data_IF_221566698485
#
_entry.id   IF_221566698485
#
_cell.length_a   1.000
_cell.length_b   1.000
_cell.length_c   1.000
_cell.angle_alpha   90.00
_cell.angle_beta   90.00
_cell.angle_gamma   90.00
#
_symmetry.space_group_name_H-M   'P 1'
#
loop_
_entity.id
_entity.type
_entity.pdbx_description
1 polymer ?
#
# COMPACT_ATOMS: atom_id res chain seq x y z
N UNK A 1 -2.38 4.98 18.82
CA UNK A 1 -3.51 3.56 18.85
C UNK A 1 -2.35 2.95 17.24
N UNK A 2 -1.29 1.95 17.27
CA UNK A 2 -1.23 1.02 16.27
C UNK A 2 -2.07 0.62 15.90
N UNK A 3 -1.92 0.57 14.29
CA UNK A 3 -2.64 0.39 12.97
C UNK A 3 -2.31 -1.05 12.37
N UNK A 4 -3.17 -2.38 12.29
CA UNK A 4 -2.61 -3.19 10.81
C UNK A 4 -2.38 -3.03 9.87
N UNK A 5 -1.19 -3.28 9.42
CA UNK A 5 -0.97 -3.19 8.02
C UNK A 5 -1.69 -4.32 7.44
N UNK A 6 -2.66 -4.05 6.27
CA UNK A 6 -3.23 -4.91 5.71
C UNK A 6 -2.68 -6.00 5.10
N UNK A 7 -1.15 -5.78 3.98
CA UNK A 7 -0.24 -6.29 3.60
C UNK A 7 0.60 -6.98 4.27
N UNK A 8 1.38 -6.55 5.18
CA UNK A 8 2.33 -7.41 6.07
C UNK A 8 1.77 -8.20 7.28
N UNK A 9 0.62 -7.36 7.38
CA UNK A 9 0.13 -8.07 8.80
C UNK A 9 0.12 -7.44 10.03
N UNK A 10 1.44 -6.70 10.56
CA UNK A 10 1.89 -6.37 11.37
C UNK A 10 1.53 -5.06 11.60
N UNK A 11 1.15 -4.82 13.01
CA UNK A 11 0.80 -3.52 13.63
C UNK A 11 1.85 -2.50 13.34
N UNK A 12 1.15 -1.53 12.63
CA UNK A 12 2.64 -0.40 12.55
C UNK A 12 2.01 0.91 13.34
N UNK A 13 2.53 1.71 13.78
CA UNK A 13 2.47 3.49 14.42
C UNK A 13 1.65 4.45 13.17
N UNK A 14 2.19 4.17 12.28
CA UNK A 14 1.87 4.45 10.64
C UNK A 14 1.48 3.99 9.49
N UNK A 15 0.09 4.05 9.37
CA UNK A 15 -0.80 3.65 8.39
C UNK A 15 -0.94 5.04 7.10
N UNK A 16 -1.42 4.69 5.86
CA UNK A 16 -2.25 5.47 5.58
C UNK A 16 -3.44 4.15 5.12
N UNK A 17 -4.63 5.26 4.74
CA UNK A 17 -5.91 4.51 4.13
C UNK A 17 -5.91 4.26 2.62
N UNK A 18 -5.63 3.08 2.23
CA UNK A 18 -5.30 3.30 0.64
C UNK A 18 -7.06 3.20 0.12
N UNK A 19 -7.45 3.93 -0.73
CA UNK A 19 -8.94 3.93 -1.29
C UNK A 19 -9.20 2.81 -2.01
N UNK A 20 -8.12 2.07 -2.68
CA UNK A 20 -8.28 0.87 -3.70
C UNK A 20 -8.65 -0.64 -2.70
N UNK A 21 -7.35 -0.94 -1.34
CA UNK A 21 -7.63 -1.63 -0.90
C UNK A 21 -9.08 -1.17 0.24
N UNK A 22 -9.30 -0.38 0.57
CA UNK A 22 -10.20 0.02 1.34
C UNK A 22 -9.67 -0.35 2.94
N UNK A 23 -8.95 -0.18 3.21
CA UNK A 23 -7.60 -0.86 3.98
C UNK A 23 -6.53 -0.28 4.88
N UNK A 24 -6.11 0.20 6.16
CA UNK A 24 -4.77 0.85 6.25
C UNK A 24 -3.86 -0.35 6.31
N UNK A 25 -2.93 0.61 5.26
CA UNK A 25 -1.15 0.13 5.01
C UNK A 25 -0.27 0.82 5.63
N UNK A 26 0.41 -0.24 5.87
CA UNK A 26 2.26 0.49 6.01
C UNK A 26 2.48 1.45 4.90
N UNK A 27 3.48 2.52 5.13
CA UNK A 27 4.03 3.35 4.26
C UNK A 27 5.06 2.74 3.59
N UNK A 28 6.03 1.83 4.18
CA UNK A 28 6.90 0.19 3.93
C UNK A 28 6.19 -0.16 2.63
N UNK A 29 5.06 -0.67 3.23
CA UNK A 29 4.35 -1.88 2.04
C UNK A 29 3.96 -1.11 0.67
N UNK A 30 3.15 -0.10 0.68
CA UNK A 30 3.25 1.11 -0.04
C UNK A 30 4.23 1.07 -1.05
N UNK A 31 5.34 1.48 -0.53
CA UNK A 31 6.46 1.83 -1.12
C UNK A 31 6.94 0.62 -1.74
N UNK A 32 6.96 -0.41 -1.31
CA UNK A 32 7.95 -1.41 -1.77
C UNK A 32 6.79 -2.07 -2.95
N UNK A 33 5.88 -1.91 -3.15
CA UNK A 33 4.87 -2.01 -4.04
C UNK A 33 5.06 -1.21 -5.19
N UNK A 34 5.04 0.10 -4.77
CA UNK A 34 5.17 1.61 -5.93
C UNK A 34 6.55 1.26 -6.39
N UNK A 35 7.84 0.58 -5.46
CA UNK A 35 9.12 0.18 -6.18
C UNK A 35 9.07 -1.53 -7.12
N UNK A 36 7.91 -1.43 -7.39
CA UNK A 36 7.91 -2.82 -8.08
C UNK A 36 8.23 -4.09 -7.89
N UNK A 37 7.86 -4.56 -6.11
CA UNK A 37 7.80 -5.95 -5.54
C UNK A 37 6.88 -6.37 -6.01
N UNK A 38 7.27 -7.56 -7.04
CA UNK A 38 6.29 -8.53 -7.82
C UNK A 38 5.26 -8.97 -6.96
N UNK A 39 6.12 -9.87 -6.11
CA UNK A 39 6.28 -10.72 -5.10
C UNK A 39 4.41 -10.20 -4.42
N UNK A 40 4.76 -9.44 -3.72
CA UNK A 40 3.89 -8.68 -3.16
C UNK A 40 2.87 -7.84 -4.05
N UNK A 41 2.94 -7.83 -4.85
CA UNK A 41 1.83 -7.23 -5.82
C UNK A 41 0.92 -8.58 -6.29
N UNK A 42 1.65 -9.53 -7.07
CA UNK A 42 0.75 -10.70 -7.08
C UNK A 42 -0.31 -11.16 -5.96
N UNK A 43 0.21 -11.30 -4.67
CA UNK A 43 -0.38 -11.37 -3.95
C UNK A 43 -1.50 -10.11 -3.50
N UNK A 44 -1.49 -9.20 -3.65
CA UNK A 44 -2.69 -8.53 -3.73
C UNK A 44 -3.65 -8.61 -4.69
N UNK A 45 -2.60 -8.67 -6.08
CA UNK A 45 -3.02 -8.88 -7.34
C UNK A 45 -4.16 -10.00 -7.29
N UNK A 46 -3.80 -11.38 -6.50
CA UNK A 46 -4.75 -12.69 -6.16
C UNK A 46 -5.91 -12.31 -5.36
N UNK A 47 -4.98 -11.76 -4.17
CA UNK A 47 -6.57 -11.46 -2.93
C UNK A 47 -7.54 -10.23 -3.12
N UNK A 48 -7.36 -9.22 -4.07
CA UNK A 48 -8.16 -8.55 -4.24
C UNK A 48 -8.94 -8.64 -5.87
N UNK A 49 -8.07 -9.38 -6.64
CA UNK A 49 -8.81 -8.92 -8.21
C UNK A 49 -8.58 -8.01 -8.60
N UNK A 50 -7.39 -7.15 -8.30
CA UNK A 50 -6.54 -5.73 -8.85
C UNK A 50 -6.18 -6.30 -9.88
N UNK A 51 -6.27 -5.23 -10.89
CA UNK A 51 -4.86 -4.75 -11.85
C UNK A 51 -3.58 -4.58 -11.47
N UNK A 52 -2.25 -4.77 -11.86
CA UNK A 52 -1.33 -4.84 -11.32
C UNK A 52 -0.76 -2.98 -11.46
N UNK A 53 -1.75 -2.19 -12.77
CA UNK A 53 -1.55 -0.84 -12.43
C UNK A 53 -2.21 -0.41 -11.41
N UNK A 54 -3.18 -0.35 -11.43
CA UNK A 54 -4.32 -0.15 -10.12
C UNK A 54 -3.86 0.05 -9.20
N UNK A 55 -3.05 -1.41 -8.31
CA UNK A 55 -2.23 -1.74 -7.22
C UNK A 55 -1.02 -0.59 -7.28
N UNK A 56 -0.14 -0.05 -7.73
CA UNK A 56 0.68 0.29 -8.38
C UNK A 56 0.46 1.92 -8.18
N UNK A 57 -0.73 2.74 -8.81
CA UNK A 57 -1.70 3.81 -8.79
C UNK A 57 -1.88 4.13 -7.34
N UNK A 58 -2.42 3.38 -6.95
CA UNK A 58 -3.39 3.19 -5.37
C UNK A 58 -2.05 3.59 -4.44
N UNK A 59 -1.03 2.52 -4.47
CA UNK A 59 0.44 2.48 -3.52
C UNK A 59 0.86 4.51 -3.52
N UNK A 60 1.26 4.62 -4.39
CA UNK A 60 1.91 5.77 -5.62
C UNK A 60 1.03 7.08 -4.73
N UNK A 61 -0.01 7.23 -5.02
CA UNK A 61 -1.13 8.09 -4.12
C UNK A 61 -1.55 8.12 -2.53
N UNK A 62 -1.51 7.03 -1.94
CA UNK A 62 -0.98 6.90 -0.46
C UNK A 62 0.53 7.21 -0.35
N UNK A 63 1.05 6.82 -0.87
CA UNK A 63 2.45 7.22 -0.57
C UNK A 63 2.60 8.84 -0.42
N UNK A 64 2.36 9.68 -1.53
CA UNK A 64 1.88 10.85 -1.94
C UNK A 64 1.36 11.49 -0.67
N UNK A 65 -0.09 11.29 -0.70
CA UNK A 65 -1.17 11.85 0.56
C UNK A 65 0.08 11.26 1.71
N UNK A 66 0.75 10.62 2.12
CA UNK A 66 1.64 10.41 3.75
C UNK A 66 2.69 11.05 4.10
N UNK A 67 3.27 11.55 3.29
CA UNK A 67 4.97 12.26 3.13
C UNK A 67 4.86 12.87 1.50
N UNK A 68 4.33 13.94 1.09
CA UNK A 68 4.67 14.93 -0.23
C UNK A 68 6.01 14.57 -0.88
N UNK A 69 5.94 13.53 -1.65
CA UNK A 69 7.05 13.88 -2.71
C UNK A 69 6.84 14.27 -3.48
N UNK A 70 6.69 15.93 -2.77
CA UNK A 70 6.44 16.78 -3.96
C UNK A 70 6.52 18.22 -3.13
N UNK A 71 7.87 18.52 -2.48
CA UNK A 71 8.87 19.93 -3.11
C UNK A 71 10.43 19.40 -2.50
#
# INVERSE_FOLDING_TARGET
>A
MAEECAICEKEVEKTVKCPLLNRSTCLSCCFAISSGRVDMIQRIRKEYELQKEDILKACSTCLEKAGGLGE
#
